data_IF_669717165142
#
_entry.id   IF_669717165142
#
_cell.length_a   1.000
_cell.length_b   1.000
_cell.length_c   1.000
_cell.angle_alpha   90.00
_cell.angle_beta   90.00
_cell.angle_gamma   90.00
#
_symmetry.space_group_name_H-M   'P 1'
#
loop_
_entity.id
_entity.type
_entity.pdbx_description
1 polymer ?
#
# COMPACT_ATOMS: atom_id res chain seq x y z
N UNK A 1 -14.39 20.68 3.88
CA UNK A 1 -13.18 21.10 3.02
C UNK A 1 -11.90 20.95 3.52
N UNK A 2 -12.09 20.72 5.01
CA UNK A 2 -10.67 20.38 6.32
C UNK A 2 -9.82 19.37 5.97
N UNK A 3 -11.14 17.78 6.01
CA UNK A 3 -11.22 16.80 6.03
C UNK A 3 -10.84 16.45 4.80
N UNK A 4 -11.37 16.50 3.65
CA UNK A 4 -10.88 16.34 2.31
C UNK A 4 -8.97 17.02 2.19
N UNK A 5 -8.82 17.98 2.27
CA UNK A 5 -7.43 18.25 2.62
C UNK A 5 -6.26 17.55 3.20
N UNK A 6 -7.26 17.31 4.40
CA UNK A 6 -6.03 16.44 5.17
C UNK A 6 -6.11 14.86 4.75
N UNK A 7 -6.92 14.36 4.09
CA UNK A 7 -6.96 13.16 3.60
C UNK A 7 -6.43 13.24 2.28
N UNK A 8 -6.08 14.08 1.60
CA UNK A 8 -5.49 14.14 0.25
C UNK A 8 -4.02 14.52 0.52
N UNK A 9 -3.67 15.10 1.92
CA UNK A 9 -2.13 15.08 2.50
C UNK A 9 -1.22 15.45 0.68
N UNK A 10 -1.60 16.61 -0.12
CA UNK A 10 -1.35 16.97 -1.54
C UNK A 10 -0.88 16.51 -2.23
N UNK A 11 -1.82 15.00 -2.22
CA UNK A 11 -1.79 13.89 -3.33
C UNK A 11 -2.84 14.49 -4.08
N UNK A 12 -2.62 14.36 -5.80
CA UNK A 12 -3.53 14.42 -6.84
C UNK A 12 -4.70 13.18 -6.30
N UNK A 13 -5.88 13.47 -7.13
CA UNK A 13 -6.97 12.84 -6.87
C UNK A 13 -6.69 11.19 -7.24
N UNK A 14 -5.83 11.76 -8.83
CA UNK A 14 -5.56 10.94 -9.64
C UNK A 14 -4.17 9.61 -9.09
N UNK A 15 -3.55 9.90 -8.04
CA UNK A 15 -2.32 9.50 -7.29
C UNK A 15 -3.31 8.33 -6.45
N UNK A 16 -4.78 8.94 -5.87
CA UNK A 16 -5.17 8.08 -4.95
C UNK A 16 -6.05 7.33 -5.53
N UNK A 17 -6.72 7.29 -6.71
CA UNK A 17 -7.47 6.78 -7.38
C UNK A 17 -6.38 5.26 -7.36
N UNK A 18 -5.40 5.55 -8.44
CA UNK A 18 -3.57 4.37 -8.63
C UNK A 18 -3.74 4.01 -7.45
N UNK A 19 -3.49 4.28 -6.17
CA UNK A 19 -3.69 4.14 -4.70
C UNK A 19 -4.76 3.07 -4.56
N UNK A 20 -5.89 3.04 -4.63
CA UNK A 20 -6.64 2.19 -4.15
C UNK A 20 -7.13 1.04 -5.64
N UNK A 21 -6.66 1.32 -6.19
CA UNK A 21 -6.80 0.02 -7.56
C UNK A 21 -6.07 -0.72 -7.69
N UNK A 22 -4.73 -0.85 -6.67
CA UNK A 22 -3.86 -1.76 -6.13
C UNK A 22 -4.19 -3.08 -5.10
N UNK A 23 -3.85 -4.00 -5.50
CA UNK A 23 -4.35 -5.16 -5.04
C UNK A 23 -3.70 -5.02 -3.70
N UNK A 24 -3.82 -5.61 -2.26
CA UNK A 24 -3.42 -6.34 -0.80
C UNK A 24 -1.89 -6.26 -1.29
N UNK A 25 -1.17 -7.43 -2.10
CA UNK A 25 -0.21 -7.44 -1.85
C UNK A 25 1.37 -6.31 -2.78
N UNK A 26 0.35 -5.55 -3.81
CA UNK A 26 1.23 -4.74 -3.70
C UNK A 26 1.30 -2.72 -2.76
N UNK A 27 0.54 -3.42 -2.43
CA UNK A 27 0.10 -2.08 -1.36
C UNK A 27 0.95 -2.33 -0.24
N UNK A 28 0.88 -3.62 0.22
CA UNK A 28 2.02 -4.56 1.04
C UNK A 28 3.40 -4.13 0.76
N UNK A 29 3.63 -4.35 -0.75
CA UNK A 29 4.83 -3.83 -1.69
C UNK A 29 5.69 -2.32 -0.86
N UNK A 30 4.84 -1.28 -0.94
CA UNK A 30 4.49 -0.03 -1.12
C UNK A 30 4.84 0.46 0.24
N UNK A 31 4.29 -0.13 1.28
CA UNK A 31 4.19 -0.53 2.45
C UNK A 31 6.00 -0.79 3.01
N UNK A 32 6.13 -1.22 2.24
CA UNK A 32 7.57 -2.49 2.62
C UNK A 32 8.89 -1.38 2.21
N UNK A 33 8.56 -0.82 1.29
CA UNK A 33 9.20 0.22 0.59
C UNK A 33 9.43 1.13 1.37
N UNK A 34 8.03 1.79 2.17
CA UNK A 34 8.34 3.19 2.80
C UNK A 34 9.15 2.71 3.94
N UNK A 35 9.00 1.63 4.73
CA UNK A 35 9.50 0.85 6.06
C UNK A 35 11.06 0.85 5.58
N UNK A 36 11.54 0.78 4.66
CA UNK A 36 12.84 0.86 4.41
C UNK A 36 13.29 2.04 4.11
N UNK A 37 12.62 2.55 3.91
CA UNK A 37 13.38 3.56 3.18
C UNK A 37 13.35 4.79 4.64
N UNK A 38 12.63 4.45 5.68
CA UNK A 38 12.88 5.13 6.59
C UNK A 38 14.07 4.20 7.68
N UNK A 39 13.61 3.07 7.73
CA UNK A 39 15.03 2.45 8.21
C UNK A 39 16.30 2.96 8.23
N UNK A 40 16.33 3.32 6.52
CA UNK A 40 17.99 3.56 5.93
C UNK A 40 18.25 4.76 5.97
N UNK A 41 16.85 5.55 6.13
CA UNK A 41 17.16 7.53 6.87
C UNK A 41 17.91 7.66 8.02
N UNK A 42 16.77 6.64 8.78
CA UNK A 42 17.75 6.55 10.10
C UNK A 42 18.95 6.14 10.62
N UNK A 43 19.58 4.70 9.87
CA UNK A 43 20.85 4.21 9.99
C UNK A 43 21.95 5.45 9.36
N UNK A 44 21.18 5.85 8.84
CA UNK A 44 22.13 7.39 8.13
C UNK A 44 22.49 8.22 8.54
N UNK A 45 21.46 8.36 9.67
CA UNK A 45 21.28 9.46 11.03
C UNK A 45 21.15 11.18 9.59
N UNK A 46 20.16 10.65 9.34
CA UNK A 46 19.19 11.85 8.25
C UNK A 46 18.00 11.17 8.04
N UNK A 47 17.16 11.28 8.92
CA UNK A 47 15.80 10.76 8.98
C UNK A 47 14.89 11.61 8.23
N UNK A 48 14.96 12.86 7.91
CA UNK A 48 14.28 14.26 6.93
C UNK A 48 14.49 13.31 5.97
N UNK A 49 15.48 12.85 5.69
CA UNK A 49 15.08 11.57 4.14
C UNK A 49 14.30 11.12 3.83
N UNK A 50 13.67 10.56 5.05
CA UNK A 50 12.32 9.49 4.97
C UNK A 50 11.50 10.63 4.55
N UNK A 51 11.22 11.53 4.65
CA UNK A 51 9.70 12.43 4.44
C UNK A 51 9.85 12.50 2.77
N UNK A 52 11.28 12.40 2.51
CA UNK A 52 10.80 12.66 0.95
C UNK A 52 10.28 11.54 0.02
N UNK A 53 9.98 10.23 0.74
CA UNK A 53 9.63 9.07 0.47
C UNK A 53 8.36 9.17 0.14
N UNK A 54 7.54 10.29 -0.62
CA UNK A 54 5.94 10.62 -0.80
C UNK A 54 5.68 9.84 -1.72
N UNK A 55 4.21 9.69 -2.04
CA UNK A 55 3.18 8.39 -2.66
C UNK A 55 3.63 8.80 -4.06
N UNK A 56 4.45 9.68 -4.71
CA UNK A 56 4.74 9.36 -6.22
C UNK A 56 6.34 9.22 -6.06
N UNK A 57 7.18 9.33 -5.31
CA UNK A 57 8.35 8.84 -5.41
C UNK A 57 8.18 7.13 -4.91
N UNK A 58 7.13 6.75 -4.19
CA UNK A 58 7.07 5.34 -4.13
C UNK A 58 6.72 4.63 -5.21
N UNK A 59 5.54 5.40 -5.53
CA UNK A 59 5.00 4.76 -7.46
C UNK A 59 6.34 4.71 -8.21
N UNK A 60 6.88 5.87 -8.29
CA UNK A 60 8.24 5.42 -9.35
C UNK A 60 9.39 4.59 -8.85
N UNK A 61 9.39 4.64 -7.76
CA UNK A 61 10.37 3.20 -7.37
C UNK A 61 9.54 1.96 -7.37
N UNK A 62 8.64 1.66 -7.24
CA UNK A 62 7.84 0.24 -7.59
C UNK A 62 7.43 0.59 -8.52
N UNK A 63 7.38 1.11 -9.62
CA UNK A 63 7.66 0.49 -10.99
C UNK A 63 9.13 0.31 -11.43
N UNK A 64 9.80 1.36 -10.93
CA UNK A 64 11.29 0.96 -11.56
C UNK A 64 12.17 -0.49 -11.07
N UNK A 65 11.86 -1.36 -9.59
CA UNK A 65 12.00 -2.27 -9.29
C UNK A 65 10.92 -3.67 -10.24
N UNK A 66 9.49 -3.27 -10.25
CA UNK A 66 8.49 -4.18 -11.06
C UNK A 66 9.04 -4.43 -12.41
N UNK A 67 9.49 -3.17 -13.20
CA UNK A 67 10.27 -3.57 -14.59
C UNK A 67 11.55 -4.32 -14.70
N UNK A 68 12.42 -3.48 -13.48
CA UNK A 68 13.23 -4.93 -13.51
C UNK A 68 13.44 -6.46 -12.75
N UNK A 69 12.65 -7.12 -12.34
CA UNK A 69 11.95 -7.86 -12.17
C UNK A 69 11.74 -8.57 -14.00
N UNK A 70 10.67 -7.66 -14.32
CA UNK A 70 10.27 -8.62 -15.74
C UNK A 70 11.28 -8.83 -16.27
N UNK A 71 12.58 -7.37 -16.60
CA UNK A 71 13.45 -7.53 -17.51
C UNK A 71 14.30 -8.59 -17.28
N UNK A 72 14.44 -8.94 -15.82
CA UNK A 72 15.37 -10.15 -15.42
C UNK A 72 14.57 -11.04 -16.12
N UNK A 73 13.28 -11.40 -15.98
CA UNK A 73 13.21 -13.23 -16.29
C UNK A 73 13.32 -13.06 -17.60
N UNK A 74 12.53 -12.06 -18.32
CA UNK A 74 13.01 -12.01 -20.05
C UNK A 74 14.41 -12.65 -20.66
N UNK A 75 15.32 -12.16 -19.61
CA UNK A 75 16.81 -12.55 -19.57
C UNK A 75 17.21 -13.94 -19.01
N UNK A 76 16.24 -14.79 -18.60
CA UNK A 76 16.51 -16.18 -17.99
C UNK A 76 15.91 -17.24 -19.47
N UNK A 77 16.69 -18.53 -19.14
CA UNK A 77 16.59 -19.51 -20.65
C UNK A 77 14.69 -19.64 -20.16
N UNK A 78 13.88 -19.48 -20.89
CA UNK A 78 12.67 -20.57 -21.20
C UNK A 78 12.83 -22.01 -20.95
N UNK A 79 13.46 -22.10 -21.11
CA UNK A 79 13.76 -23.73 -20.26
C UNK A 79 14.00 -24.30 -19.29
N UNK A 80 13.72 -23.26 -17.97
CA UNK A 80 13.72 -22.90 -16.42
C UNK A 80 12.55 -22.56 -16.49
N UNK A 81 12.03 -24.02 -15.64
CA UNK A 81 10.84 -23.63 -15.43
C UNK A 81 9.64 -22.59 -14.01
N UNK A 82 10.62 -21.51 -14.20
CA UNK A 82 10.35 -19.93 -13.26
C UNK A 82 9.03 -19.27 -14.36
N UNK A 83 8.96 -19.65 -15.57
CA UNK A 83 7.93 -18.71 -15.99
C UNK A 83 6.47 -18.91 -15.66
N UNK A 84 6.35 -19.50 -15.15
CA UNK A 84 4.76 -20.03 -14.32
C UNK A 84 5.13 -18.66 -13.21
N UNK A 85 6.09 -18.15 -12.04
CA UNK A 85 5.76 -17.49 -11.35
C UNK A 85 5.26 -15.90 -11.60
N UNK A 86 5.82 -15.65 -12.36
CA UNK A 86 5.74 -13.97 -13.23
C UNK A 86 4.85 -13.11 -14.02
N UNK A 87 4.04 -15.02 -14.70
CA UNK A 87 2.74 -14.63 -15.58
C UNK A 87 1.69 -13.90 -14.73
N UNK A 88 1.45 -12.90 -13.55
CA UNK A 88 0.61 -12.19 -12.85
C UNK A 88 1.36 -10.91 -12.92
N UNK A 89 2.73 -10.37 -13.68
CA UNK A 89 2.88 -9.05 -13.75
C UNK A 89 2.31 -8.12 -14.73
N UNK A 90 1.91 -9.37 -15.61
CA UNK A 90 1.10 -8.51 -16.66
C UNK A 90 -0.40 -7.72 -16.21
N UNK A 91 -1.00 -8.01 -15.42
CA UNK A 91 -1.82 -7.44 -14.14
C UNK A 91 -1.73 -6.51 -12.88
N UNK A 92 -0.13 -6.29 -13.11
CA UNK A 92 0.17 -5.68 -11.80
C UNK A 92 0.11 -3.74 -12.39
N UNK A 93 -0.94 -3.49 -11.49
CA UNK A 93 -1.31 -1.97 -11.24
C UNK A 93 0.12 -0.73 -11.21
N UNK A 94 1.02 -1.51 -10.60
CA UNK A 94 2.43 -0.94 -10.21
C UNK A 94 2.89 -0.15 -11.77
N UNK A 95 3.12 -1.09 -12.82
CA UNK A 95 3.19 -0.81 -13.93
C UNK A 95 2.45 -0.36 -14.93
N UNK A 96 1.13 0.10 -14.45
CA UNK A 96 0.70 1.35 -15.14
C UNK A 96 0.90 2.67 -15.20
N UNK A 97 1.36 3.17 -16.47
CA UNK A 97 2.30 4.32 -16.67
C UNK A 97 0.92 5.33 -16.71
N UNK A 98 -0.06 4.97 -17.78
CA UNK A 98 -1.15 5.32 -17.74
C UNK A 98 -2.45 5.26 -16.57
N UNK A 99 -3.30 6.13 -16.32
CA UNK A 99 -4.36 6.18 -15.42
C UNK A 99 -5.48 6.54 -16.34
N UNK A 100 -5.77 5.93 -17.14
CA UNK A 100 -7.00 5.76 -17.94
C UNK A 100 -8.29 6.34 -17.12
N UNK A 101 -9.06 7.23 -17.73
CA UNK A 101 -9.91 8.58 -17.31
C UNK A 101 -10.84 7.50 -16.04
N UNK A 102 -10.67 6.59 -15.63
CA UNK A 102 -11.39 6.01 -14.38
C UNK A 102 -11.06 6.81 -13.48
N UNK A 103 -11.50 8.18 -13.05
CA UNK A 103 -11.70 8.55 -11.97
C UNK A 103 -12.52 8.20 -11.18
N UNK A 104 -12.00 7.31 -9.79
CA UNK A 104 -12.86 7.03 -9.12
C UNK A 104 -13.43 8.01 -8.60
N UNK A 105 -14.65 8.53 -8.43
CA UNK A 105 -15.48 9.70 -7.41
C UNK A 105 -15.00 10.16 -6.09
N UNK A 106 -14.61 11.41 -6.19
CA UNK A 106 -13.81 11.83 -4.58
C UNK A 106 -14.74 11.36 -4.01
N UNK A 107 -16.30 11.59 -3.95
CA UNK A 107 -17.09 11.64 -3.08
C UNK A 107 -16.76 10.03 -2.24
N UNK A 108 -16.70 8.75 -3.55
CA UNK A 108 -16.70 7.54 -3.00
C UNK A 108 -15.81 7.07 -2.34
N UNK A 109 -14.44 7.55 -2.91
CA UNK A 109 -13.15 7.46 -1.72
C UNK A 109 -13.62 7.62 -0.38
N UNK A 110 -13.74 9.26 -0.41
CA UNK A 110 -14.22 9.85 0.96
C UNK A 110 -14.90 9.40 2.06
N UNK A 111 -16.24 8.93 1.22
CA UNK A 111 -17.83 7.64 1.94
C UNK A 111 -16.47 6.81 2.41
N UNK A 112 -15.70 5.91 1.78
CA UNK A 112 -14.75 4.38 1.62
C UNK A 112 -13.99 4.61 3.28
N UNK A 113 -13.48 5.56 3.36
CA UNK A 113 -12.45 6.44 4.49
C UNK A 113 -12.98 6.50 5.19
N UNK A 114 -13.98 7.74 5.51
CA UNK A 114 -14.55 8.00 6.62
C UNK A 114 -15.59 6.39 7.13
N UNK A 115 -15.81 5.82 6.70
CA UNK A 115 -16.69 3.85 7.10
C UNK A 115 -15.32 3.12 7.96
N UNK A 116 -13.97 3.55 6.93
CA UNK A 116 -13.31 3.08 7.95
C UNK A 116 -12.48 3.29 9.08
N UNK A 117 -12.39 4.77 8.98
CA UNK A 117 -12.45 5.50 10.36
C UNK A 117 -13.70 5.12 11.48
N UNK A 118 -15.00 4.99 10.96
CA UNK A 118 -15.67 4.36 11.91
C UNK A 118 -16.35 3.25 12.43
N UNK A 119 -15.29 2.62 11.66
CA UNK A 119 -15.34 0.79 11.57
C UNK A 119 -14.16 0.69 13.27
N UNK A 120 -13.17 1.34 13.21
CA UNK A 120 -11.84 1.59 14.18
C UNK A 120 -12.64 2.37 15.57
N UNK A 121 -13.41 3.14 15.24
CA UNK A 121 -13.69 3.56 16.59
C UNK A 121 -14.97 3.08 17.50
N UNK A 122 -15.12 1.89 16.77
CA UNK A 122 -16.45 0.53 17.69
C UNK A 122 -15.29 -0.01 18.75
N UNK A 123 -15.73 0.32 20.13
CA UNK A 123 -14.64 -0.71 20.84
C UNK A 123 -14.86 -1.93 20.85
N UNK A 124 -13.80 -3.05 20.81
CA UNK A 124 -13.66 -4.04 20.71
C UNK A 124 -13.88 -4.04 22.34
N UNK A 125 -15.35 -4.92 22.26
CA UNK A 125 -15.71 -5.32 23.47
C UNK A 125 -14.80 -6.91 24.03
N UNK A 126 -13.55 -6.77 24.43
CA UNK A 126 -12.57 -7.39 25.17
C UNK A 126 -14.06 -8.15 26.34
N UNK A 127 -14.06 -9.59 25.84
CA UNK A 127 -15.61 -9.87 26.64
C UNK A 127 -14.59 -10.80 27.96
N UNK A 128 -14.64 -10.07 28.82
CA UNK A 128 -13.35 -10.53 30.23
C UNK A 128 -14.53 -11.70 30.92
N UNK A 129 -14.21 -12.82 30.07
CA UNK A 129 -15.11 -14.07 30.80
C UNK A 129 -14.33 -14.49 32.04
N UNK A 130 -14.65 -13.79 33.51
CA UNK A 130 -14.57 -14.47 34.59
C UNK A 130 -14.48 -15.57 34.63
N UNK A 131 -13.70 -15.82 35.19
CA UNK A 131 -13.70 -17.96 35.36
C UNK A 131 -13.68 -17.76 36.79
N UNK A 132 -15.30 -17.79 37.32
CA UNK A 132 -15.50 -17.70 38.76
C UNK A 132 -15.12 -19.14 39.45
N UNK A 133 -13.55 -19.39 39.75
CA UNK A 133 -13.16 -20.16 40.55
C UNK A 133 -14.04 -20.86 41.92
N UNK A 134 -14.95 -21.99 41.89
CA UNK A 134 -15.10 -22.63 42.87
C UNK A 134 -14.20 -22.86 44.06
N UNK A 135 -14.26 -22.34 45.26
CA UNK A 135 -13.41 -23.11 46.01
C UNK A 135 -14.50 -24.65 46.65
N UNK A 136 -14.51 -25.81 46.65
CA UNK A 136 -14.73 -26.90 47.40
C UNK A 136 -13.92 -26.78 48.82
N UNK A 137 -14.53 -27.34 49.87
CA UNK A 137 -14.19 -27.08 51.20
C UNK A 137 -14.56 -28.81 51.12
#
# INVERSE_FOLDING_TARGET
>A
MDELSEILKNNRTQDISWLCSLSESELDLLISLKKLAIHRAEISDHPELADHFDLKLLRALGLVLMEHVRKKDACLDPSAGHHHQLNGLDKCNLLTINVDDTAIDIEEIVTGICDIKKKKKKPIKLTSKSRKRRRNK
#
